data_IF_175870614931
#
_entry.id   IF_175870614931
#
_cell.length_a   1.000
_cell.length_b   1.000
_cell.length_c   1.000
_cell.angle_alpha   90.00
_cell.angle_beta   90.00
_cell.angle_gamma   90.00
#
_symmetry.space_group_name_H-M   'P 1'
#
loop_
_entity.id
_entity.type
_entity.pdbx_description
1 polymer ?
#
# COMPACT_ATOMS: atom_id res chain seq x y z
N UNK A 1 -1.26 19.21 1.19
CA UNK A 1 0.10 18.71 1.61
C UNK A 1 -0.53 16.54 2.20
N UNK A 2 0.12 15.97 1.35
CA UNK A 2 -0.32 14.75 1.67
C UNK A 2 0.75 14.67 2.71
N UNK A 3 0.12 13.98 3.90
CA UNK A 3 1.45 13.11 4.71
C UNK A 3 1.58 12.37 4.51
N UNK A 4 2.97 11.49 5.29
CA UNK A 4 3.12 10.42 5.21
C UNK A 4 2.15 9.09 5.51
N UNK A 5 1.94 8.28 4.39
CA UNK A 5 1.37 7.05 4.37
C UNK A 5 1.55 6.09 5.58
N UNK A 6 0.22 5.87 5.80
CA UNK A 6 0.42 5.14 6.84
C UNK A 6 -0.70 4.06 6.98
N UNK A 7 -0.47 2.85 7.90
CA UNK A 7 -1.30 1.72 7.50
C UNK A 7 -2.84 1.75 7.51
N UNK A 8 -3.18 2.86 8.33
CA UNK A 8 -4.86 3.01 8.18
C UNK A 8 -4.61 3.90 7.08
N UNK A 9 -4.73 4.42 6.23
CA UNK A 9 -4.59 4.76 4.98
C UNK A 9 -4.16 3.22 3.89
N UNK A 10 -3.50 2.33 4.33
CA UNK A 10 -3.27 1.17 3.32
C UNK A 10 -4.43 0.45 3.78
N UNK A 11 -4.92 0.10 5.12
CA UNK A 11 -6.10 -0.23 5.00
C UNK A 11 -7.60 -0.48 4.61
N UNK A 12 -8.17 1.23 4.32
CA UNK A 12 -8.88 1.89 3.81
C UNK A 12 -8.85 1.47 2.46
N UNK A 13 -7.47 1.79 2.01
CA UNK A 13 -7.46 1.68 0.72
C UNK A 13 -7.63 0.33 -0.17
N UNK A 14 -7.13 -0.95 0.92
CA UNK A 14 -7.23 -2.00 0.61
C UNK A 14 -9.16 -2.26 0.66
N UNK A 15 -9.61 -2.11 2.05
CA UNK A 15 -10.99 -2.19 1.86
C UNK A 15 -11.71 -1.36 0.54
N UNK A 16 -11.74 0.28 0.01
CA UNK A 16 -12.11 0.78 -1.00
C UNK A 16 -11.95 0.04 -2.38
N UNK A 17 -10.59 -0.38 -2.42
CA UNK A 17 -10.01 -0.37 -3.37
C UNK A 17 -10.44 -2.71 -4.05
N UNK A 18 -9.96 -3.22 -3.18
CA UNK A 18 -10.15 -4.89 -3.38
C UNK A 18 -11.42 -5.22 -2.53
N UNK A 19 -11.71 -4.41 -1.53
CA UNK A 19 -13.17 -5.06 -1.12
C UNK A 19 -12.81 -5.54 0.46
N UNK A 20 -11.69 -5.89 0.65
CA UNK A 20 -10.67 -6.25 1.64
C UNK A 20 -10.55 -5.98 3.23
N UNK A 21 -11.51 -5.83 4.16
CA UNK A 21 -11.26 -5.01 5.10
C UNK A 21 -10.34 -5.84 6.12
N UNK A 22 -9.08 -5.37 6.36
CA UNK A 22 -8.30 -5.84 7.27
C UNK A 22 -7.74 -4.28 7.94
N UNK A 23 -7.65 -4.87 9.50
CA UNK A 23 -7.42 -3.67 10.34
C UNK A 23 -5.67 -3.51 10.38
N UNK A 24 -5.61 -2.10 10.25
CA UNK A 24 -4.30 -1.48 10.00
C UNK A 24 -3.04 -2.06 11.74
N UNK A 25 -3.86 -2.52 12.69
CA UNK A 25 -3.17 -3.10 13.41
C UNK A 25 -2.17 -4.58 12.95
N UNK A 26 -2.90 -5.43 12.23
CA UNK A 26 -2.63 -6.72 11.25
C UNK A 26 -1.36 -6.36 10.29
N UNK A 27 -2.49 -5.39 9.25
CA UNK A 27 -1.09 -4.66 8.56
C UNK A 27 0.64 -4.73 9.35
N UNK A 28 0.69 -4.10 10.80
CA UNK A 28 1.44 -3.16 11.24
C UNK A 28 2.34 -4.80 11.84
N UNK A 29 1.54 -5.29 12.67
CA UNK A 29 2.02 -6.80 13.15
C UNK A 29 2.22 -7.43 12.08
N UNK A 30 1.76 -7.56 10.66
CA UNK A 30 2.26 -8.70 10.02
C UNK A 30 3.08 -7.81 8.64
N UNK A 31 3.51 -6.81 8.56
CA UNK A 31 3.95 -5.98 7.69
C UNK A 31 5.08 -6.40 6.74
N UNK A 32 5.70 -7.79 6.93
CA UNK A 32 6.38 -8.58 6.06
C UNK A 32 5.62 -9.63 5.54
N UNK A 33 4.56 -9.72 6.01
CA UNK A 33 3.95 -10.80 5.15
C UNK A 33 2.87 -10.38 3.54
N UNK A 34 3.10 -11.20 2.70
CA UNK A 34 2.68 -10.81 1.57
C UNK A 34 0.87 -10.52 1.61
N UNK A 35 0.78 -9.58 0.85
CA UNK A 35 -0.73 -9.29 0.53
C UNK A 35 -1.80 -10.29 0.14
N UNK A 36 -1.69 -11.28 -0.34
CA UNK A 36 -2.62 -12.32 -0.42
C UNK A 36 -2.58 -13.20 0.76
N UNK A 37 -1.97 -13.10 2.06
CA UNK A 37 -1.96 -13.61 3.27
C UNK A 37 -3.54 -12.92 3.93
N UNK A 38 -3.41 -11.31 3.49
CA UNK A 38 -4.72 -10.52 4.30
C UNK A 38 -5.71 -10.91 3.24
N UNK A 39 -5.61 -11.81 1.91
CA UNK A 39 -6.95 -11.74 1.07
C UNK A 39 -6.93 -10.73 -0.15
N UNK A 40 -5.46 -10.25 -0.36
CA UNK A 40 -5.12 -9.20 -1.35
C UNK A 40 -5.10 -10.12 -2.84
N UNK A 41 -5.62 -10.08 -3.75
CA UNK A 41 -5.41 -10.63 -4.92
C UNK A 41 -4.00 -9.88 -6.02
N UNK A 42 -3.33 -10.26 -6.57
CA UNK A 42 -3.00 -9.71 -7.61
C UNK A 42 -3.57 -7.78 -8.24
N UNK A 43 -5.21 -8.51 -8.92
CA UNK A 43 -5.48 -7.28 -9.12
C UNK A 43 -6.21 -6.42 -8.26
N UNK A 44 -6.21 -6.93 -7.02
CA UNK A 44 -6.79 -5.80 -5.85
C UNK A 44 -5.31 -5.30 -5.62
N UNK A 45 -4.03 -5.88 -5.89
CA UNK A 45 -2.76 -4.63 -5.46
C UNK A 45 -2.64 -3.79 -6.43
N UNK A 46 -2.67 -4.28 -7.64
CA UNK A 46 -2.42 -3.13 -9.12
C UNK A 46 -3.67 -1.83 -8.63
N UNK A 47 -5.01 -2.08 -7.82
CA UNK A 47 -5.70 -1.09 -7.99
C UNK A 47 -5.57 0.14 -6.75
N UNK A 48 -5.21 -0.72 -5.47
CA UNK A 48 -3.90 -0.48 -4.42
C UNK A 48 -3.27 0.52 -4.91
N UNK A 49 -2.12 0.28 -6.12
CA UNK A 49 -1.01 0.79 -5.97
C UNK A 49 -1.40 2.25 -7.24
N UNK A 50 -2.16 2.21 -8.27
CA UNK A 50 -2.73 3.03 -9.02
C UNK A 50 -3.81 4.07 -8.46
N UNK A 51 -4.45 3.88 -7.20
CA UNK A 51 -4.84 4.84 -6.28
C UNK A 51 -3.86 5.91 -6.02
N UNK A 52 -2.72 4.77 -5.07
CA UNK A 52 -1.42 5.73 -4.39
C UNK A 52 -0.89 6.34 -5.33
N UNK A 53 -0.32 6.26 -6.68
CA UNK A 53 -0.40 6.86 -7.71
C UNK A 53 -0.86 7.86 -7.99
N UNK A 54 -1.95 8.02 -8.15
CA UNK A 54 -3.08 9.27 -8.29
C UNK A 54 -3.15 10.38 -7.31
N UNK A 55 -3.17 9.43 -6.08
CA UNK A 55 -3.56 10.28 -4.70
C UNK A 55 -2.10 11.43 -4.05
N UNK A 56 -0.48 10.68 -4.61
CA UNK A 56 0.41 11.14 -3.92
C UNK A 56 0.98 11.73 -5.31
N UNK A 57 0.74 11.56 -6.78
CA UNK A 57 1.07 11.89 -7.53
C UNK A 57 2.78 11.51 -8.11
N UNK A 58 3.10 10.31 -7.71
CA UNK A 58 3.96 9.60 -7.88
C UNK A 58 3.77 8.65 -8.39
N UNK A 59 4.68 7.76 -9.72
CA UNK A 59 4.82 7.04 -10.35
C UNK A 59 5.21 5.68 -9.02
N UNK A 60 4.88 4.47 -8.55
CA UNK A 60 5.17 3.69 -7.42
C UNK A 60 5.72 2.39 -8.83
N UNK A 61 6.82 2.97 -10.32
CA UNK A 61 7.16 1.97 -10.71
C UNK A 61 7.67 1.02 -10.05
N UNK A 62 7.49 -0.10 -9.63
CA UNK A 62 8.46 -0.87 -9.10
C UNK A 62 7.75 -2.52 -8.98
N UNK A 63 8.80 -3.27 -9.84
CA UNK A 63 8.24 -4.68 -9.81
C UNK A 63 7.01 -5.28 -8.69
N UNK A 64 6.07 -5.77 -9.20
CA UNK A 64 4.99 -5.76 -7.93
C UNK A 64 5.59 -7.08 -7.47
N UNK A 65 6.03 -7.95 -7.92
CA UNK A 65 7.33 -8.68 -7.28
C UNK A 65 8.17 -8.66 -5.94
N UNK A 66 8.27 -7.74 -5.70
CA UNK A 66 9.36 -6.55 -4.66
C UNK A 66 8.69 -6.24 -3.59
N UNK A 67 7.56 -6.20 -3.91
CA UNK A 67 6.49 -5.15 -3.14
C UNK A 67 5.10 -5.59 -2.52
N UNK A 68 5.56 -7.21 -2.70
CA UNK A 68 3.93 -8.01 -1.74
C UNK A 68 4.05 -8.44 -0.46
N UNK A 69 4.79 -6.89 0.46
CA UNK A 69 4.34 -6.96 1.86
C UNK A 69 3.81 -5.20 2.22
N UNK A 70 2.84 -4.89 3.02
CA UNK A 70 2.57 -3.95 3.97
C UNK A 70 3.94 -2.86 3.73
N UNK A 71 4.48 -3.50 4.61
CA UNK A 71 5.66 -2.37 5.20
C UNK A 71 6.27 -2.15 4.06
N UNK A 72 6.98 -2.91 3.16
CA UNK A 72 7.91 -2.43 1.83
C UNK A 72 6.93 -1.29 1.42
N UNK A 73 5.58 -1.19 0.63
CA UNK A 73 4.70 -0.52 0.07
C UNK A 73 4.78 0.54 0.69
N UNK A 74 4.40 0.68 2.17
CA UNK A 74 4.57 1.64 2.83
C UNK A 74 6.24 2.69 2.97
N UNK A 75 7.10 1.80 2.98
CA UNK A 75 8.12 2.70 3.19
C UNK A 75 8.24 3.11 1.56
N UNK A 76 8.12 2.64 0.82
CA UNK A 76 8.50 2.88 -0.87
C UNK A 76 7.45 4.40 -1.07
N UNK A 77 6.49 4.43 -0.64
CA UNK A 77 5.53 5.48 -0.54
C UNK A 77 5.90 6.93 -0.22
N UNK A 78 6.02 6.50 1.33
CA UNK A 78 6.43 7.59 1.90
C UNK A 78 8.04 7.99 1.84
N UNK A 79 8.91 7.25 1.13
CA UNK A 79 10.42 7.91 0.72
C UNK A 79 9.99 8.54 -0.63
N UNK A 80 8.79 7.79 -1.42
CA UNK A 80 8.98 8.74 -2.95
C UNK A 80 8.04 10.57 -2.29
N UNK A 81 7.46 10.30 -1.18
CA UNK A 81 6.66 11.30 -0.81
C UNK A 81 7.50 12.46 -0.14
N UNK A 82 8.59 11.70 0.58
CA UNK A 82 9.56 12.57 1.05
C UNK A 82 10.80 13.06 0.31
N UNK A 83 10.70 12.59 -0.90
CA UNK A 83 11.54 13.23 -1.96
C UNK A 83 11.03 13.95 -2.92
N UNK A 84 10.06 13.62 -3.02
CA UNK A 84 9.03 15.16 -4.17
C UNK A 84 8.56 15.92 -3.04
N UNK A 85 8.69 15.95 -1.98
CA UNK A 85 8.37 17.29 -0.88
C UNK A 85 9.79 18.73 -0.74
#
# INVERSE_FOLDING_TARGET
MNGPMTYEDLASLMKSRAGTPVEPADLASRSASPFGDFGLDSLGLLGVISELENRYGCSIDGEPEAHKSPGALLALVNDRVSAGA
#
